data_IF_062865581743
#
_entry.id   IF_062865581743
#
_cell.length_a   1.000
_cell.length_b   1.000
_cell.length_c   1.000
_cell.angle_alpha   90.00
_cell.angle_beta   90.00
_cell.angle_gamma   90.00
#
_symmetry.space_group_name_H-M   'P 1'
#
loop_
_entity.id
_entity.type
_entity.pdbx_description
1 polymer ?
#
# COMPACT_ATOMS: atom_id res chain seq x y z
N UNK A 1 3.84 -73.98 16.96
CA UNK A 1 3.20 -73.39 17.92
C UNK A 1 4.10 -71.84 18.09
N UNK A 2 3.50 -71.03 17.16
CA UNK A 2 3.87 -69.95 16.79
C UNK A 2 3.48 -68.69 17.54
N UNK A 3 4.50 -67.51 18.27
CA UNK A 3 3.96 -66.25 18.97
C UNK A 3 2.69 -65.44 18.43
N UNK A 4 2.01 -64.58 18.66
CA UNK A 4 0.69 -63.67 18.12
C UNK A 4 2.33 -62.71 18.12
N UNK A 5 1.60 -62.35 16.77
CA UNK A 5 1.52 -60.89 16.27
C UNK A 5 0.78 -59.56 16.86
N UNK A 6 0.61 -58.84 17.80
CA UNK A 6 -0.19 -57.80 18.26
C UNK A 6 0.37 -56.48 18.24
N UNK A 7 0.91 -55.79 17.50
CA UNK A 7 0.97 -54.59 17.17
C UNK A 7 0.92 -53.82 15.98
N UNK A 8 -0.04 -53.32 15.61
CA UNK A 8 -0.57 -52.27 14.19
C UNK A 8 -1.75 -51.66 14.41
N UNK A 9 -2.55 -51.47 15.75
CA UNK A 9 -3.70 -50.83 15.56
C UNK A 9 -3.68 -49.60 16.30
N UNK A 10 -2.49 -49.24 17.35
CA UNK A 10 -2.49 -48.13 18.27
C UNK A 10 -1.83 -46.91 17.41
N UNK A 11 -0.81 -47.30 16.29
CA UNK A 11 0.45 -46.43 16.27
C UNK A 11 -0.36 -45.63 15.12
N UNK A 12 -1.65 -46.21 14.12
CA UNK A 12 -2.41 -45.93 12.94
C UNK A 12 -3.16 -44.56 13.60
N UNK A 13 -4.07 -44.98 15.26
CA UNK A 13 -4.74 -44.14 15.40
C UNK A 13 -3.98 -42.43 15.86
N UNK A 14 -2.88 -43.08 16.85
CA UNK A 14 -2.14 -42.13 17.73
C UNK A 14 -1.60 -40.87 16.62
N UNK A 15 -1.05 -41.73 15.24
CA UNK A 15 -0.51 -40.43 13.74
C UNK A 15 -1.63 -39.69 13.67
N UNK A 16 -2.58 -40.49 13.38
CA UNK A 16 -4.24 -39.56 13.05
C UNK A 16 -4.65 -38.70 14.05
N UNK A 17 -4.36 -38.79 15.28
CA UNK A 17 -5.01 -38.06 16.17
C UNK A 17 -3.99 -36.70 16.51
N UNK A 18 -2.58 -37.06 16.24
CA UNK A 18 -1.11 -36.24 16.08
C UNK A 18 -1.05 -35.04 15.03
N UNK A 19 -1.59 -35.94 13.59
CA UNK A 19 -1.86 -35.05 12.52
C UNK A 19 -3.06 -33.86 12.47
N UNK A 20 -4.24 -34.70 13.00
CA UNK A 20 -5.57 -33.66 13.52
C UNK A 20 -5.44 -32.49 13.95
N UNK A 21 -4.28 -33.10 15.40
CA UNK A 21 -4.26 -31.89 16.25
C UNK A 21 -3.12 -30.97 15.98
N UNK A 22 -2.56 -31.51 14.62
CA UNK A 22 -1.36 -30.55 13.92
C UNK A 22 -1.54 -29.34 13.06
N UNK A 23 -2.77 -30.03 12.57
CA UNK A 23 -3.92 -29.31 11.16
C UNK A 23 -4.64 -28.02 11.67
N UNK A 24 -5.23 -28.47 13.08
CA UNK A 24 -5.90 -27.80 13.71
C UNK A 24 -5.18 -26.19 14.39
N UNK A 25 -3.68 -26.79 15.16
CA UNK A 25 -2.80 -25.34 15.14
C UNK A 25 -3.00 -25.09 14.37
N UNK A 26 -2.53 -25.45 13.27
CA UNK A 26 -1.66 -24.28 12.38
C UNK A 26 -3.12 -23.72 11.62
N UNK A 27 -4.29 -24.11 11.46
CA UNK A 27 -5.33 -23.71 11.39
C UNK A 27 -5.60 -22.26 12.34
N UNK A 28 -5.70 -22.55 13.62
CA UNK A 28 -5.78 -21.52 14.45
C UNK A 28 -4.47 -20.46 14.43
N UNK A 29 -2.86 -20.85 14.33
CA UNK A 29 -2.22 -20.18 14.01
C UNK A 29 -2.36 -19.17 12.29
N UNK A 30 -2.92 -19.40 12.05
CA UNK A 30 -3.25 -18.70 10.74
C UNK A 30 -4.06 -17.72 10.73
N UNK A 31 -5.50 -17.93 11.73
CA UNK A 31 -6.40 -17.01 12.00
C UNK A 31 -5.89 -16.24 12.95
N UNK A 32 -5.22 -16.61 14.11
CA UNK A 32 -4.45 -15.73 14.85
C UNK A 32 -3.71 -14.51 14.16
N UNK A 33 -2.93 -15.03 13.30
CA UNK A 33 -1.67 -14.28 12.24
C UNK A 33 -2.91 -13.05 11.49
N UNK A 34 -3.70 -13.85 10.93
CA UNK A 34 -4.75 -12.54 10.14
C UNK A 34 -5.39 -11.52 11.37
N UNK A 35 -5.60 -11.88 12.51
CA UNK A 35 -6.40 -11.18 13.85
C UNK A 35 -5.10 -10.13 13.99
N UNK A 36 -4.32 -10.55 14.28
CA UNK A 36 -3.43 -9.76 15.15
C UNK A 36 -1.93 -8.96 14.26
N UNK A 37 -2.04 -9.11 12.95
CA UNK A 37 -1.17 -8.38 11.87
C UNK A 37 -2.26 -6.92 11.16
N UNK A 38 -2.85 -6.61 12.37
CA UNK A 38 -3.35 -5.04 11.71
C UNK A 38 -2.65 -4.33 11.36
N UNK A 39 -2.88 -4.07 10.03
CA UNK A 39 -1.47 -3.22 9.37
C UNK A 39 -1.65 -1.96 10.19
N UNK A 40 -0.45 -1.09 10.25
CA UNK A 40 -0.49 -0.07 10.71
C UNK A 40 -0.56 0.83 9.93
N UNK A 41 -1.27 1.93 9.66
CA UNK A 41 -1.90 2.48 8.40
C UNK A 41 -0.60 3.55 8.67
N UNK A 42 0.41 3.57 7.35
CA UNK A 42 1.83 4.10 7.56
C UNK A 42 1.46 5.95 7.64
N UNK A 43 1.92 6.73 8.35
CA UNK A 43 1.71 7.80 8.38
C UNK A 43 2.18 8.66 7.04
N UNK A 44 1.61 9.99 6.28
CA UNK A 44 2.84 10.43 5.68
C UNK A 44 3.96 11.27 6.16
N UNK A 45 5.27 10.84 5.56
CA UNK A 45 6.03 11.01 5.77
C UNK A 45 7.07 11.63 4.24
N UNK A 46 7.15 12.83 5.09
CA UNK A 46 8.14 13.83 4.74
C UNK A 46 9.44 13.96 4.37
N UNK A 47 9.98 13.95 3.25
CA UNK A 47 12.04 13.99 2.74
C UNK A 47 12.48 15.35 3.00
N UNK A 48 13.53 15.51 3.59
CA UNK A 48 13.97 17.14 3.42
C UNK A 48 15.04 17.35 2.48
N UNK A 49 15.63 17.84 1.95
CA UNK A 49 16.94 18.51 1.55
C UNK A 49 17.22 20.17 1.36
N UNK A 50 18.55 20.32 2.12
CA UNK A 50 18.33 21.95 1.99
C UNK A 50 17.62 22.42 2.50
N UNK A 51 16.31 22.16 3.67
CA UNK A 51 15.33 22.92 4.13
C UNK A 51 13.95 22.72 3.57
N UNK A 52 14.51 22.22 2.59
CA UNK A 52 13.05 21.84 1.17
C UNK A 52 11.96 20.78 1.44
N UNK A 53 11.12 20.67 1.39
CA UNK A 53 10.52 18.94 1.24
C UNK A 53 10.88 18.09 -0.37
N UNK A 54 12.19 17.81 -0.44
CA UNK A 54 11.77 16.88 -1.48
C UNK A 54 11.03 15.75 -1.91
N UNK A 55 10.34 14.92 -1.12
CA UNK A 55 9.70 13.78 -1.24
C UNK A 55 8.63 13.60 -0.58
N UNK A 56 7.46 12.89 -0.69
CA UNK A 56 6.54 12.76 0.20
C UNK A 56 6.23 10.86 0.06
N UNK A 57 5.71 10.41 0.59
CA UNK A 57 5.57 8.86 1.08
C UNK A 57 4.75 8.52 2.03
N UNK A 58 4.07 7.12 1.82
CA UNK A 58 2.73 6.61 2.48
C UNK A 58 2.36 7.52 2.40
N UNK A 59 1.56 7.83 1.59
CA UNK A 59 0.19 8.64 1.05
C UNK A 59 -0.82 7.83 0.75
N UNK A 60 -1.11 6.62 0.84
CA UNK A 60 -2.42 5.55 0.27
C UNK A 60 -2.55 5.23 1.24
N UNK A 61 -3.60 4.50 1.98
CA UNK A 61 -4.29 3.99 2.87
C UNK A 61 -4.49 2.21 2.58
N UNK A 62 -4.82 2.07 0.94
CA UNK A 62 -4.65 1.17 0.35
C UNK A 62 -3.80 -0.23 0.32
N UNK A 63 -4.45 -1.05 1.02
CA UNK A 63 -3.62 -2.19 1.28
C UNK A 63 -3.88 -3.55 0.50
N UNK A 64 -3.01 -4.74 0.40
CA UNK A 64 -3.01 -5.48 -0.55
C UNK A 64 -3.11 -5.19 -2.06
N UNK A 65 -2.43 -3.69 -2.35
CA UNK A 65 -2.72 -3.47 -3.74
C UNK A 65 -1.16 -3.26 -4.38
N UNK A 66 -1.07 -3.59 -5.87
CA UNK A 66 0.07 -3.64 -6.42
C UNK A 66 0.96 -2.38 -6.73
N UNK A 67 2.24 -2.49 -6.27
CA UNK A 67 3.20 -1.31 -6.30
C UNK A 67 3.80 -1.06 -7.47
N UNK A 68 3.49 -0.19 -8.46
CA UNK A 68 4.38 0.71 -9.49
C UNK A 68 4.92 1.44 -9.47
N UNK A 69 6.29 1.84 -10.15
CA UNK A 69 6.70 3.33 -10.47
C UNK A 69 6.63 3.62 -11.70
N UNK A 70 6.20 5.30 -11.48
CA UNK A 70 5.87 6.04 -12.43
C UNK A 70 6.93 7.16 -13.18
N UNK A 71 7.37 7.49 -14.04
CA UNK A 71 8.13 8.82 -14.10
C UNK A 71 7.53 9.92 -15.74
N UNK A 72 7.39 10.78 -15.37
CA UNK A 72 6.67 11.70 -16.17
C UNK A 72 6.72 13.25 -15.47
N UNK A 73 5.74 13.75 -16.71
CA UNK A 73 5.63 15.23 -16.47
C UNK A 73 4.38 15.39 -16.20
N UNK A 74 3.68 16.10 -14.94
CA UNK A 74 2.42 16.69 -14.73
C UNK A 74 1.85 17.44 -15.64
N UNK A 75 0.74 17.39 -16.09
CA UNK A 75 0.18 17.66 -17.41
C UNK A 75 -1.36 18.28 -16.48
N UNK A 76 -2.22 17.52 -15.95
CA UNK A 76 -3.25 17.72 -15.02
C UNK A 76 -3.31 17.62 -13.86
N UNK A 77 -4.16 18.66 -13.11
CA UNK A 77 -4.38 18.41 -11.84
C UNK A 77 -6.02 18.81 -11.58
N UNK A 78 -6.49 17.83 -10.85
CA UNK A 78 -7.78 18.23 -9.94
C UNK A 78 -7.88 18.55 -8.90
N UNK A 79 -8.74 19.58 -8.24
CA UNK A 79 -9.21 19.54 -6.72
C UNK A 79 -10.27 19.28 -6.60
N UNK A 80 -10.35 18.46 -5.52
CA UNK A 80 -11.72 18.09 -4.99
C UNK A 80 -12.86 19.52 -5.03
N UNK A 81 -13.98 19.31 -4.63
CA UNK A 81 -15.47 20.62 -4.50
C UNK A 81 -14.96 21.79 -3.81
N UNK A 82 -14.36 21.04 -2.63
CA UNK A 82 -13.68 22.15 -1.65
C UNK A 82 -12.45 23.33 -1.87
N UNK A 83 -11.87 22.94 -3.49
CA UNK A 83 -11.05 23.48 -4.19
C UNK A 83 -9.55 23.31 -3.34
N UNK A 84 -9.91 23.21 -2.15
CA UNK A 84 -8.73 23.10 -1.18
C UNK A 84 -7.39 21.85 -1.66
N UNK A 85 -7.96 20.59 -1.44
CA UNK A 85 -6.70 19.60 -1.56
C UNK A 85 -6.95 18.82 -3.02
N UNK A 86 -5.82 18.54 -3.24
CA UNK A 86 -5.48 17.83 -4.75
C UNK A 86 -6.52 16.34 -4.50
N UNK A 87 -6.97 15.75 -5.69
CA UNK A 87 -7.62 14.79 -5.71
C UNK A 87 -7.11 13.54 -6.64
N UNK A 88 -6.57 14.57 -7.84
CA UNK A 88 -6.15 13.56 -9.09
C UNK A 88 -4.94 14.40 -10.10
N UNK A 89 -4.02 13.43 -10.41
CA UNK A 89 -3.33 14.55 -11.24
C UNK A 89 -3.16 13.01 -12.73
N UNK A 90 -3.18 13.89 -13.51
CA UNK A 90 -2.55 13.32 -14.66
C UNK A 90 -0.46 13.72 -15.39
N UNK A 91 -0.26 12.47 -15.30
CA UNK A 91 1.11 12.06 -15.75
C UNK A 91 1.09 12.18 -17.03
N UNK A 92 1.86 12.22 -17.73
CA UNK A 92 2.67 11.86 -18.97
C UNK A 92 3.73 11.28 -18.94
N UNK A 93 4.23 10.37 -19.32
CA UNK A 93 4.88 9.44 -19.60
C UNK A 93 6.13 10.27 -20.81
N UNK A 94 7.06 9.28 -21.03
CA UNK A 94 8.09 9.97 -22.22
C UNK A 94 7.56 9.22 -23.43
N UNK A 95 6.87 8.21 -23.10
CA UNK A 95 6.25 7.25 -24.51
C UNK A 95 5.10 8.49 -24.94
N UNK A 96 4.67 9.52 -24.07
CA UNK A 96 3.04 10.20 -24.81
C UNK A 96 1.81 9.32 -23.85
N UNK A 97 2.22 8.48 -22.99
CA UNK A 97 1.14 7.79 -22.50
C UNK A 97 0.72 8.75 -21.38
N UNK A 98 -0.70 8.67 -21.24
CA UNK A 98 -1.30 9.19 -20.19
C UNK A 98 -1.79 8.58 -19.31
N UNK A 99 -1.55 8.83 -18.15
CA UNK A 99 -1.78 8.02 -16.97
C UNK A 99 -2.47 8.90 -15.62
N UNK A 100 -3.99 8.73 -15.48
CA UNK A 100 -4.22 8.99 -14.37
C UNK A 100 -4.53 9.09 -12.98
N UNK A 101 -4.17 9.21 -12.09
CA UNK A 101 -3.59 9.08 -10.33
C UNK A 101 -4.26 9.46 -9.69
N UNK A 102 -5.13 9.17 -8.81
CA UNK A 102 -5.60 9.54 -7.79
C UNK A 102 -4.79 9.63 -6.77
N UNK A 103 -5.34 10.84 -5.66
CA UNK A 103 -4.63 11.13 -4.59
C UNK A 103 -5.66 11.50 -3.67
N UNK A 104 -5.13 10.18 -2.60
CA UNK A 104 -6.13 9.39 -1.09
C UNK A 104 -6.12 10.85 -0.47
N UNK A 105 -6.89 11.19 0.41
CA UNK A 105 -7.26 12.27 1.33
C UNK A 105 -6.92 11.89 2.95
N UNK A 106 -5.92 11.14 3.10
CA UNK A 106 -6.42 10.71 4.40
C UNK A 106 -5.47 11.44 5.22
N UNK A 107 -4.50 12.17 4.76
CA UNK A 107 -3.58 13.55 5.44
C UNK A 107 -4.54 14.58 6.05
N UNK A 108 -5.94 14.39 5.75
CA UNK A 108 -6.75 15.23 6.58
C UNK A 108 -6.94 15.56 7.39
N UNK A 109 -7.08 14.44 8.10
CA UNK A 109 -7.15 13.86 9.46
C UNK A 109 -6.43 13.97 10.51
N UNK A 110 -5.28 14.67 9.97
CA UNK A 110 -3.92 14.97 10.79
C UNK A 110 -4.17 16.33 11.53
N UNK A 111 -2.94 16.30 12.19
CA UNK A 111 -2.76 17.36 12.76
C UNK A 111 -2.61 18.72 11.96
N UNK A 112 -3.07 19.89 12.48
CA UNK A 112 -3.01 20.85 11.15
C UNK A 112 -1.75 21.52 10.52
N UNK A 113 -0.35 21.13 11.41
CA UNK A 113 0.95 21.69 10.93
C UNK A 113 1.54 20.40 9.83
N UNK A 114 1.27 18.90 10.10
CA UNK A 114 1.44 17.21 9.46
C UNK A 114 0.47 18.11 7.87
N UNK A 115 -0.71 18.11 8.32
CA UNK A 115 -1.75 18.48 6.87
C UNK A 115 -1.21 19.69 6.13
N UNK A 116 -1.08 21.00 6.85
CA UNK A 116 -0.45 21.73 5.85
C UNK A 116 0.62 21.43 5.48
N UNK A 117 1.81 20.96 5.85
CA UNK A 117 2.77 20.37 5.45
C UNK A 117 2.78 19.32 4.15
N UNK A 118 2.02 18.36 4.09
CA UNK A 118 1.86 17.61 2.95
C UNK A 118 0.74 18.41 1.45
N UNK A 119 0.02 18.81 2.17
CA UNK A 119 -0.52 19.75 0.96
C UNK A 119 0.25 20.27 0.41
N UNK A 120 1.18 21.56 1.07
CA UNK A 120 1.63 22.35 0.55
C UNK A 120 2.84 21.84 0.03
N UNK A 121 3.35 20.62 0.24
CA UNK A 121 4.58 19.73 -0.88
C UNK A 121 3.81 18.86 -2.22
N UNK A 122 2.65 18.65 -1.94
CA UNK A 122 1.81 17.79 -3.14
C UNK A 122 1.48 19.14 -4.26
N UNK A 123 1.21 19.94 -3.39
CA UNK A 123 0.54 21.41 -4.71
C UNK A 123 1.88 21.73 -4.97
N UNK A 124 3.12 21.47 -4.75
CA UNK A 124 4.30 22.37 -5.15
C UNK A 124 5.06 21.29 -6.02
N UNK A 125 5.26 20.00 -5.96
CA UNK A 125 6.35 18.60 -5.95
C UNK A 125 5.17 18.41 -7.63
N UNK A 126 4.06 18.19 -7.40
CA UNK A 126 3.25 17.99 -8.28
C UNK A 126 2.47 19.24 -9.48
N UNK A 127 3.27 20.28 -9.29
CA UNK A 127 2.64 21.34 -10.44
C UNK A 127 2.71 20.86 -11.67
N UNK A 128 1.87 21.48 -12.46
CA UNK A 128 1.51 21.42 -13.52
C UNK A 128 3.00 21.75 -14.52
N UNK A 129 3.42 20.99 -15.40
CA UNK A 129 5.10 21.38 -16.10
C UNK A 129 6.17 20.52 -15.37
N UNK A 130 6.13 20.12 -14.25
CA UNK A 130 6.98 19.78 -13.14
C UNK A 130 7.21 17.79 -13.67
N UNK A 131 8.72 17.71 -13.76
CA UNK A 131 9.04 16.27 -13.70
C UNK A 131 9.03 15.63 -12.70
N UNK A 132 8.15 14.50 -12.57
CA UNK A 132 8.43 13.86 -11.30
C UNK A 132 8.55 12.32 -11.41
N UNK A 133 8.76 11.42 -10.05
CA UNK A 133 8.55 9.89 -10.18
C UNK A 133 8.14 10.15 -8.80
N UNK A 134 6.79 8.56 -8.99
CA UNK A 134 5.92 8.48 -8.24
C UNK A 134 6.18 7.11 -8.12
N UNK A 135 5.95 6.88 -6.91
CA UNK A 135 5.34 5.11 -7.09
C UNK A 135 3.73 5.53 -6.45
N UNK A 136 2.74 4.92 -6.97
CA UNK A 136 1.49 4.53 -7.10
C UNK A 136 1.37 2.99 -6.78
N UNK A 137 -0.19 2.83 -6.49
CA UNK A 137 -0.22 1.30 -5.90
C UNK A 137 -1.65 1.53 -6.72
N UNK A 138 -1.72 0.09 -7.24
CA UNK A 138 -2.87 -0.43 -8.41
C UNK A 138 -3.60 -1.22 -7.78
N UNK A 139 -5.26 -0.67 -7.62
CA UNK A 139 -5.89 -1.63 -7.15
C UNK A 139 -7.12 -2.24 -8.08
N UNK A 140 -7.77 -3.08 -7.35
CA UNK A 140 -8.30 -3.51 -8.06
C UNK A 140 -8.27 -4.65 -9.44
N UNK A 141 -9.15 -5.00 -10.33
CA UNK A 141 -8.84 -6.40 -11.41
C UNK A 141 -8.17 -5.16 -12.53
N UNK A 142 -6.99 -5.86 -12.51
CA UNK A 142 -5.91 -5.40 -13.57
C UNK A 142 -5.42 -4.11 -13.20
N UNK A 143 -5.57 -3.55 -12.11
CA UNK A 143 -4.75 -2.76 -11.35
C UNK A 143 -5.50 -1.23 -11.93
N UNK A 144 -7.11 -1.19 -11.98
CA UNK A 144 -7.44 -0.14 -12.79
C UNK A 144 -7.92 1.12 -12.23
N UNK A 145 -7.25 1.29 -11.14
CA UNK A 145 -6.93 2.26 -10.24
C UNK A 145 -6.12 2.48 -9.55
N UNK A 146 -5.41 3.64 -9.89
CA UNK A 146 -4.10 4.06 -9.18
C UNK A 146 -3.86 4.79 -8.11
N UNK A 147 -3.52 4.87 -6.94
CA UNK A 147 -4.11 5.81 -6.27
C UNK A 147 -1.60 6.04 -5.84
N UNK A 148 -1.64 7.75 -5.58
CA UNK A 148 -0.60 8.06 -5.07
C UNK A 148 0.43 7.72 -3.68
N UNK A 149 1.81 6.61 -3.66
CA UNK A 149 1.79 6.33 -2.54
C UNK A 149 3.07 7.38 -2.23
N UNK A 150 4.25 7.65 -3.15
CA UNK A 150 4.92 8.22 -2.80
C UNK A 150 5.59 9.33 -4.16
N UNK A 151 5.56 10.85 -4.24
CA UNK A 151 6.60 11.63 -5.13
C UNK A 151 7.61 12.33 -4.47
N UNK A 152 8.55 12.64 -5.94
CA UNK A 152 9.73 13.49 -5.60
C UNK A 152 9.70 14.03 -6.91
N UNK A 153 10.49 15.03 -7.00
CA UNK A 153 10.86 15.82 -8.27
C UNK A 153 11.98 15.14 -8.50
N UNK A 154 12.21 14.91 -10.11
CA UNK A 154 13.25 14.30 -11.06
C UNK A 154 14.32 15.47 -10.87
#
# INVERSE_FOLDING_TARGET
MSSHTTQSTGDGVLRAVVANALANALIVLAILLLVLGGAALARPKLTYAGGKVVGLSNLSTDEGCLPAKLTGKVVKRAFGRDGLYLESVILEERSGQRTFINVEDGYRNLDAATNGAVKQSLETILAVGRGVSLRVLGCGAAARTLTLDAVRPL
#
